data_IF_757730843374
#
_entry.id   IF_757730843374
#
_cell.length_a   1.000
_cell.length_b   1.000
_cell.length_c   1.000
_cell.angle_alpha   90.00
_cell.angle_beta   90.00
_cell.angle_gamma   90.00
#
_symmetry.space_group_name_H-M   'P 1'
#
loop_
_entity.id
_entity.type
_entity.pdbx_description
1 polymer ?
#
# COMPACT_ATOMS: atom_id res chain seq x y z
N UNK A 1 -40.44 -14.34 -36.08
CA UNK A 1 -39.08 -13.97 -35.33
C UNK A 1 -38.67 -13.72 -33.68
N UNK A 2 -38.88 -14.89 -33.29
CA UNK A 2 -38.58 -14.73 -31.54
C UNK A 2 -37.73 -13.81 -31.40
N UNK A 3 -38.05 -12.65 -30.71
CA UNK A 3 -36.98 -11.56 -30.11
C UNK A 3 -36.36 -12.24 -28.93
N UNK A 4 -35.03 -12.32 -28.93
CA UNK A 4 -34.43 -12.86 -27.84
C UNK A 4 -34.77 -12.54 -26.68
N UNK A 5 -35.04 -12.89 -25.34
CA UNK A 5 -35.30 -12.71 -23.95
C UNK A 5 -34.25 -11.27 -23.61
N UNK A 6 -33.07 -11.70 -24.19
CA UNK A 6 -32.05 -10.95 -23.99
C UNK A 6 -32.32 -9.36 -25.14
N UNK A 7 -32.87 -9.24 -26.01
CA UNK A 7 -33.01 -7.95 -26.87
C UNK A 7 -34.11 -7.06 -25.55
N UNK A 8 -35.05 -8.22 -25.43
CA UNK A 8 -35.96 -7.30 -24.25
C UNK A 8 -35.77 -7.01 -22.80
N UNK A 9 -34.70 -7.39 -22.64
CA UNK A 9 -34.10 -7.08 -21.27
C UNK A 9 -33.17 -5.71 -21.41
N UNK A 10 -32.48 -5.82 -22.41
CA UNK A 10 -31.32 -4.38 -22.82
C UNK A 10 -32.33 -3.15 -23.07
N UNK A 11 -33.22 -3.34 -24.26
CA UNK A 11 -34.27 -2.63 -24.64
C UNK A 11 -35.10 -1.96 -23.59
N UNK A 12 -35.24 -2.69 -21.99
CA UNK A 12 -35.44 -1.84 -21.18
C UNK A 12 -34.64 -0.99 -19.78
N UNK A 13 -32.97 -1.92 -20.75
CA UNK A 13 -31.89 -0.95 -19.81
C UNK A 13 -31.81 0.63 -19.71
N UNK A 14 -31.85 1.15 -18.42
CA UNK A 14 -31.64 2.46 -18.48
C UNK A 14 -29.96 2.63 -17.45
N UNK A 15 -29.34 3.25 -18.69
CA UNK A 15 -27.86 3.89 -18.17
C UNK A 15 -28.18 5.16 -17.04
N UNK A 16 -27.52 4.42 -16.46
CA UNK A 16 -27.36 5.34 -14.87
C UNK A 16 -26.05 6.23 -15.25
N UNK A 17 -26.04 7.34 -14.80
CA UNK A 17 -25.07 8.41 -14.83
C UNK A 17 -24.44 9.17 -13.93
N UNK A 18 -23.35 8.24 -13.25
CA UNK A 18 -22.62 8.48 -12.24
C UNK A 18 -21.78 10.16 -12.49
N UNK A 19 -22.09 10.52 -11.17
CA UNK A 19 -21.02 11.66 -11.27
C UNK A 19 -19.74 11.46 -10.91
N UNK A 20 -18.72 12.49 -10.79
CA UNK A 20 -17.49 12.33 -10.67
C UNK A 20 -17.67 12.39 -8.96
N UNK A 21 -16.74 11.81 -8.28
CA UNK A 21 -16.22 12.31 -7.33
C UNK A 21 -15.71 13.03 -6.34
N UNK A 22 -15.29 13.95 -6.20
CA UNK A 22 -14.14 15.02 -5.84
C UNK A 22 -12.88 14.06 -4.44
N UNK A 23 -12.06 14.28 -4.75
CA UNK A 23 -11.09 13.92 -3.49
C UNK A 23 -10.76 14.58 -2.35
N UNK A 24 -11.04 14.01 -1.25
CA UNK A 24 -10.55 14.70 0.05
C UNK A 24 -10.72 13.74 0.76
N UNK A 25 -10.79 14.62 2.18
CA UNK A 25 -10.75 13.84 3.77
C UNK A 25 -11.72 12.67 3.76
N UNK A 26 -13.29 12.65 3.50
CA UNK A 26 -14.28 11.49 3.16
C UNK A 26 -13.72 10.63 2.35
N UNK A 27 -13.25 11.02 1.49
CA UNK A 27 -13.15 9.82 -0.14
C UNK A 27 -11.96 9.09 0.60
N UNK A 28 -10.75 9.31 1.47
CA UNK A 28 -9.45 8.68 2.27
C UNK A 28 -10.22 7.74 3.25
N UNK A 29 -10.98 8.42 3.97
CA UNK A 29 -11.49 7.75 4.88
C UNK A 29 -12.29 6.13 4.38
N UNK A 30 -13.22 6.39 3.23
CA UNK A 30 -13.98 5.69 2.74
C UNK A 30 -13.06 4.73 1.68
N UNK A 31 -12.50 4.83 1.45
CA UNK A 31 -11.68 3.85 0.60
C UNK A 31 -10.73 2.85 1.80
N UNK A 32 -10.33 3.52 2.61
CA UNK A 32 -9.52 2.99 3.75
C UNK A 32 -10.33 1.79 4.45
N UNK A 33 -11.58 2.02 5.00
CA UNK A 33 -12.37 1.46 5.42
C UNK A 33 -13.02 0.04 4.51
N UNK A 34 -13.30 0.34 3.31
CA UNK A 34 -13.71 -0.80 2.79
C UNK A 34 -12.31 -1.03 1.90
N UNK A 35 -11.44 -1.22 1.79
CA UNK A 35 -10.09 -1.72 2.37
C UNK A 35 -9.34 -2.66 3.34
N UNK A 36 -9.92 -2.03 4.75
CA UNK A 36 -10.13 -2.63 5.31
C UNK A 36 -11.26 -4.17 5.75
N UNK A 37 -12.45 -3.68 5.13
CA UNK A 37 -13.07 -4.55 5.26
C UNK A 37 -13.08 -5.44 4.15
N UNK A 38 -12.58 -5.14 2.88
CA UNK A 38 -11.83 -6.40 1.79
C UNK A 38 -10.87 -7.25 2.42
N UNK A 39 -10.13 -6.61 3.28
CA UNK A 39 -9.01 -7.64 3.71
C UNK A 39 -9.65 -8.69 4.98
N UNK A 40 -10.39 -8.05 5.43
CA UNK A 40 -10.81 -8.64 6.61
C UNK A 40 -11.80 -9.68 6.39
N UNK A 41 -11.90 -9.34 5.09
CA UNK A 41 -13.05 -10.63 4.26
C UNK A 41 -12.40 -11.88 3.96
N UNK A 42 -11.02 -11.70 3.48
CA UNK A 42 -10.29 -12.36 2.48
C UNK A 42 -9.23 -13.08 4.00
N UNK A 43 -9.01 -12.47 4.35
CA UNK A 43 -8.33 -13.60 5.48
C UNK A 43 -8.89 -14.41 6.37
N UNK A 44 -10.67 -14.12 6.26
CA UNK A 44 -11.13 -15.47 7.09
C UNK A 44 -11.47 -16.70 5.60
N UNK A 45 -11.61 -15.81 4.53
CA UNK A 45 -11.34 -16.95 3.62
C UNK A 45 -10.39 -17.75 3.56
N UNK A 46 -9.26 -17.35 3.73
CA UNK A 46 -7.68 -17.76 3.97
C UNK A 46 -7.89 -18.47 4.78
N UNK A 47 -7.79 -18.19 5.95
CA UNK A 47 -8.13 -19.00 7.30
C UNK A 47 -8.40 -20.13 6.98
N UNK A 48 -9.61 -20.55 6.37
CA UNK A 48 -10.51 -21.47 5.79
C UNK A 48 -10.24 -22.07 4.83
N UNK A 49 -8.83 -21.66 4.38
CA UNK A 49 -8.65 -22.87 3.15
C UNK A 49 -7.12 -23.03 3.11
N UNK A 50 -6.86 -24.12 3.59
CA UNK A 50 -5.47 -24.61 4.44
C UNK A 50 -4.42 -24.89 3.17
N UNK A 51 -5.05 -25.11 1.40
CA UNK A 51 -4.47 -25.31 0.31
C UNK A 51 -4.11 -24.38 -0.10
N UNK A 52 -2.57 -25.08 -0.36
CA UNK A 52 -1.66 -23.40 -1.19
C UNK A 52 -1.98 -24.27 -2.30
N UNK A 53 -3.03 -23.79 -3.10
CA UNK A 53 -3.79 -24.13 -4.25
C UNK A 53 -3.99 -22.46 -5.12
N UNK A 54 -4.37 -22.72 -6.24
CA UNK A 54 -4.90 -21.73 -7.00
C UNK A 54 -5.77 -20.89 -6.37
N UNK A 55 -6.30 -21.18 -5.64
CA UNK A 55 -7.78 -20.33 -5.10
C UNK A 55 -7.29 -19.56 -3.76
N UNK A 56 -5.84 -20.18 -2.81
CA UNK A 56 -5.26 -19.78 -1.99
C UNK A 56 -4.07 -18.19 -2.63
N UNK A 57 -3.83 -18.20 -3.71
CA UNK A 57 -3.33 -17.46 -4.36
C UNK A 57 -4.00 -16.43 -5.03
N UNK A 58 -5.38 -16.76 -5.08
CA UNK A 58 -6.49 -15.71 -5.80
C UNK A 58 -6.81 -14.59 -4.56
N UNK A 59 -6.95 -14.91 -3.68
CA UNK A 59 -6.77 -14.56 -1.98
C UNK A 59 -5.90 -13.76 -1.94
N UNK A 60 -4.60 -14.30 -2.01
CA UNK A 60 -3.12 -13.22 -1.71
C UNK A 60 -3.24 -12.42 -2.47
N UNK A 61 -3.34 -12.53 -4.07
CA UNK A 61 -4.16 -11.49 -5.08
C UNK A 61 -5.38 -10.59 -4.86
N UNK A 62 -5.97 -10.62 -3.93
CA UNK A 62 -7.30 -10.40 -3.45
C UNK A 62 -6.48 -8.92 -2.53
N UNK A 63 -6.08 -9.66 -1.28
CA UNK A 63 -5.25 -8.92 -0.23
C UNK A 63 -4.31 -7.50 -0.56
N UNK A 64 -3.33 -8.07 -1.46
CA UNK A 64 -2.57 -7.41 -2.47
C UNK A 64 -3.19 -6.15 -3.19
N UNK A 65 -4.33 -6.26 -4.12
CA UNK A 65 -5.10 -5.54 -4.61
C UNK A 65 -5.61 -4.46 -3.35
N UNK A 66 -6.29 -4.45 -2.31
CA UNK A 66 -6.97 -3.69 -1.47
C UNK A 66 -5.46 -3.03 -0.98
N UNK A 67 -4.59 -3.57 -0.56
CA UNK A 67 -3.79 -2.92 -0.05
C UNK A 67 -3.02 -1.92 -1.42
N UNK A 68 -2.77 -2.05 -2.37
CA UNK A 68 -2.14 -1.62 -3.55
C UNK A 68 -3.37 -0.05 -3.56
N UNK A 69 -4.67 -0.49 -3.46
CA UNK A 69 -5.67 0.66 -3.51
C UNK A 69 -5.59 2.03 -2.33
N UNK A 70 -5.56 1.33 -1.10
CA UNK A 70 -5.73 2.36 -0.13
C UNK A 70 -3.59 2.66 -0.24
N UNK A 71 -2.96 1.97 -0.90
CA UNK A 71 -2.12 2.82 -0.39
C UNK A 71 -1.74 3.96 -1.78
N UNK A 72 -2.05 3.55 -3.02
CA UNK A 72 -2.49 4.37 -3.74
C UNK A 72 -3.38 5.35 -3.83
N UNK A 73 -4.27 5.54 -3.07
CA UNK A 73 -5.65 6.72 -2.86
C UNK A 73 -4.77 7.98 -1.87
N UNK A 74 -4.91 6.63 -0.72
CA UNK A 74 -5.14 7.19 0.61
C UNK A 74 -3.66 7.75 1.18
N UNK A 75 -2.70 7.51 0.97
CA UNK A 75 -0.83 8.12 1.18
C UNK A 75 -0.19 8.36 -0.60
N UNK A 76 -0.49 7.45 -1.71
CA UNK A 76 0.42 8.38 -2.86
C UNK A 76 -0.13 9.71 -3.15
N UNK A 77 -1.51 9.72 -3.58
CA UNK A 77 -2.29 10.56 -3.55
C UNK A 77 -2.44 11.48 -2.66
N UNK A 78 -2.68 11.34 -1.60
CA UNK A 78 -3.04 12.28 -0.19
C UNK A 78 -1.75 13.16 -0.22
N UNK A 79 -0.73 12.16 0.26
CA UNK A 79 0.48 13.17 0.74
C UNK A 79 1.65 12.80 0.44
N UNK A 80 1.80 11.71 -0.94
CA UNK A 80 2.94 11.61 -1.68
C UNK A 80 3.70 10.14 -1.18
N UNK A 81 3.92 10.16 -0.22
CA UNK A 81 4.46 8.95 0.29
C UNK A 81 4.63 9.41 2.15
N UNK A 82 4.77 8.31 3.24
CA UNK A 82 5.43 8.60 4.76
C UNK A 82 6.33 9.67 4.55
N UNK A 83 7.38 9.01 3.54
CA UNK A 83 9.14 9.55 3.88
C UNK A 83 9.69 10.13 2.41
N UNK A 84 10.48 10.98 2.35
CA UNK A 84 10.74 11.62 1.18
C UNK A 84 12.57 11.46 1.33
N UNK A 85 12.83 11.67 0.43
CA UNK A 85 14.26 12.09 -0.26
C UNK A 85 14.32 13.19 0.25
N UNK A 86 15.71 14.02 0.52
CA UNK A 86 15.68 15.32 1.05
C UNK A 86 16.15 16.04 -0.13
N UNK A 87 15.96 17.16 -0.96
CA UNK A 87 16.46 17.62 -1.77
C UNK A 87 15.71 17.81 -2.70
N UNK A 88 15.35 16.67 -2.88
CA UNK A 88 14.68 16.25 -4.49
C UNK A 88 13.35 16.41 -4.40
N UNK A 89 13.05 17.26 -6.08
CA UNK A 89 11.56 17.58 -6.26
C UNK A 89 10.75 16.22 -6.51
N UNK A 90 9.15 16.02 -6.45
CA UNK A 90 8.72 14.96 -6.62
C UNK A 90 8.60 14.76 -7.63
N UNK A 91 8.67 14.98 -9.09
CA UNK A 91 8.65 14.76 -10.05
C UNK A 91 9.94 13.55 -10.56
N UNK A 92 11.11 14.18 -9.79
CA UNK A 92 12.79 13.40 -10.20
C UNK A 92 12.43 11.85 -8.83
N UNK A 93 11.23 11.53 -8.65
CA UNK A 93 11.37 10.68 -7.05
C UNK A 93 10.59 9.67 -7.62
N UNK A 94 10.23 8.12 -7.72
CA UNK A 94 9.67 7.25 -7.79
C UNK A 94 8.97 6.72 -6.37
N UNK A 95 7.46 6.47 -6.33
CA UNK A 95 6.70 5.94 -5.14
C UNK A 95 7.40 4.66 -4.48
N UNK A 96 8.24 4.03 -3.89
CA UNK A 96 8.06 3.29 -3.52
C UNK A 96 7.71 2.56 -1.81
N UNK A 97 7.01 1.09 -1.76
CA UNK A 97 7.16 0.69 -0.33
C UNK A 97 8.27 0.03 -0.02
N UNK A 98 8.53 0.59 1.35
CA UNK A 98 10.05 0.65 1.90
C UNK A 98 10.53 -0.56 2.20
N UNK A 99 8.52 -1.57 3.15
CA UNK A 99 8.65 -3.00 2.83
C UNK A 99 8.48 -3.45 1.61
N UNK A 100 8.89 -4.57 1.23
CA UNK A 100 8.30 -5.28 -0.39
C UNK A 100 6.46 -5.54 0.13
N UNK A 101 5.62 -5.52 -0.88
CA UNK A 101 4.47 -5.44 -0.92
C UNK A 101 4.07 -6.86 -0.30
N UNK A 102 4.92 -8.24 -0.56
CA UNK A 102 4.81 -9.63 -0.84
C UNK A 102 4.32 -9.66 0.40
N UNK A 103 6.03 -9.65 1.05
CA UNK A 103 6.16 -8.98 2.86
C UNK A 103 5.12 -8.93 3.89
N UNK A 104 4.59 -7.53 3.36
CA UNK A 104 3.37 -7.42 4.15
C UNK A 104 2.52 -7.86 4.08
N UNK A 105 2.48 -8.55 2.86
CA UNK A 105 0.89 -9.48 2.69
C UNK A 105 1.24 -11.03 3.57
N UNK A 106 2.37 -11.04 3.51
CA UNK A 106 2.66 -12.19 4.30
C UNK A 106 2.41 -12.32 5.58
N UNK A 107 3.26 -11.29 6.73
CA UNK A 107 2.88 -10.60 7.43
C UNK A 107 1.87 -10.70 7.99
N UNK A 108 0.80 -10.22 7.58
CA UNK A 108 -0.58 -10.00 7.82
C UNK A 108 -1.37 -11.55 7.63
N UNK A 109 -1.28 -12.33 6.72
CA UNK A 109 -1.61 -13.99 6.56
C UNK A 109 -1.35 -14.23 8.16
N UNK A 110 -0.20 -14.45 8.51
CA UNK A 110 0.29 -15.03 9.79
C UNK A 110 0.52 -13.99 10.78
N UNK A 111 -0.38 -12.98 10.86
CA UNK A 111 -0.72 -12.17 11.96
C UNK A 111 -0.10 -11.61 12.61
N UNK A 112 1.25 -11.37 12.40
CA UNK A 112 2.82 -10.31 12.62
C UNK A 112 2.36 -9.28 12.86
N UNK A 113 1.54 -8.42 11.87
CA UNK A 113 0.80 -6.98 11.72
C UNK A 113 -0.41 -7.28 11.42
N UNK A 114 -1.41 -6.21 12.12
CA UNK A 114 -2.56 -6.24 11.87
C UNK A 114 -2.94 -5.61 10.77
N UNK A 115 -4.32 -5.01 9.90
CA UNK A 115 -4.56 -4.83 8.88
C UNK A 115 -4.43 -3.33 8.75
N UNK A 116 -4.66 -2.43 9.66
CA UNK A 116 -4.35 -1.39 10.64
C UNK A 116 -2.84 -0.74 9.63
N UNK A 117 -2.30 -1.54 10.52
CA UNK A 117 -0.39 -1.82 9.95
C UNK A 117 -0.19 -1.86 8.69
N UNK A 118 -0.81 -2.95 8.42
CA UNK A 118 -0.72 -3.16 7.02
C UNK A 118 -1.03 -2.48 5.86
N UNK A 119 -2.40 -1.37 6.17
CA UNK A 119 -2.46 -0.31 5.26
C UNK A 119 -1.95 0.92 5.37
N UNK A 120 -0.93 0.89 6.58
CA UNK A 120 -0.18 2.14 6.87
C UNK A 120 1.35 1.88 6.88
N UNK A 121 1.59 1.12 5.58
CA UNK A 121 3.13 0.31 5.84
C UNK A 121 4.34 1.38 5.39
N UNK A 122 5.43 2.09 5.85
CA UNK A 122 6.69 2.56 5.60
C UNK A 122 6.17 2.60 3.93
N UNK A 123 6.43 4.11 3.28
CA UNK A 123 6.73 4.18 1.78
C UNK A 123 7.35 5.60 1.70
N UNK A 124 7.99 5.72 0.93
CA UNK A 124 9.01 6.85 0.33
C UNK A 124 9.27 7.04 -0.90
N UNK A 125 9.25 8.32 -1.17
CA UNK A 125 9.75 9.19 -2.51
C UNK A 125 11.01 8.85 -2.24
N UNK A 126 11.81 8.37 -3.38
CA UNK A 126 12.95 8.29 -3.24
C UNK A 126 13.56 8.76 -4.74
N UNK A 127 14.49 9.21 -5.15
CA UNK A 127 15.15 9.70 -6.63
C UNK A 127 15.18 8.47 -7.32
N UNK A 128 14.93 8.75 -7.97
CA UNK A 128 14.99 7.65 -9.56
C UNK A 128 16.28 6.52 -9.50
N UNK A 129 17.53 7.27 -9.39
CA UNK A 129 18.44 6.87 -9.08
C UNK A 129 18.78 5.94 -8.30
N UNK A 130 18.37 6.31 -6.68
CA UNK A 130 18.49 5.08 -5.86
C UNK A 130 17.21 4.19 -5.77
N UNK A 131 16.25 4.15 -6.09
CA UNK A 131 15.10 3.50 -6.30
C UNK A 131 15.37 2.54 -7.05
N UNK A 132 16.44 3.13 -8.49
CA UNK A 132 17.15 1.62 -9.40
C UNK A 132 17.79 1.03 -8.58
N UNK A 133 18.82 1.90 -7.84
CA UNK A 133 20.01 1.11 -6.99
C UNK A 133 19.47 0.07 -5.93
N UNK A 134 18.37 0.30 -4.87
CA UNK A 134 17.86 -0.16 -4.23
C UNK A 134 17.14 -1.31 -4.65
N UNK A 135 16.43 -1.55 -6.01
CA UNK A 135 15.88 -2.23 -6.67
C UNK A 135 16.44 -3.50 -7.08
N UNK A 136 18.09 -3.25 -7.51
CA UNK A 136 18.47 -4.46 -7.58
C UNK A 136 18.91 -5.42 -7.28
N UNK A 137 18.98 -4.56 -5.49
CA UNK A 137 19.08 -5.31 -4.55
C UNK A 137 18.51 -6.14 -3.82
N UNK A 138 17.13 -5.50 -3.50
CA UNK A 138 16.07 -5.81 -2.44
C UNK A 138 14.71 -5.45 -3.45
N UNK A 139 14.38 -6.13 -4.92
CA UNK A 139 13.30 -6.13 -4.88
C UNK A 139 12.38 -6.63 -4.52
N UNK A 140 11.99 -7.70 -3.66
CA UNK A 140 11.52 -8.97 -2.73
C UNK A 140 11.68 -9.42 -1.11
N UNK A 141 12.94 -9.08 -1.43
CA UNK A 141 13.88 -8.86 0.04
C UNK A 141 13.73 -7.54 1.18
N UNK A 142 14.07 -7.90 2.49
CA UNK A 142 14.08 -6.69 3.66
C UNK A 142 15.70 -7.17 4.66
N UNK A 143 16.31 -6.69 4.43
CA UNK A 143 17.52 -7.52 5.89
C UNK A 143 16.69 -7.27 7.04
N UNK A 144 15.87 -6.45 7.36
CA UNK A 144 15.08 -6.12 8.82
C UNK A 144 13.74 -5.87 8.20
N UNK A 145 13.09 -6.10 9.22
CA UNK A 145 11.37 -5.75 8.76
C UNK A 145 11.41 -4.34 10.17
N UNK A 146 12.19 -4.91 11.25
CA UNK A 146 11.58 -4.46 12.26
C UNK A 146 12.36 -2.66 11.86
N UNK A 147 13.90 -2.87 11.34
CA UNK A 147 14.78 -1.71 11.16
C UNK A 147 14.50 -1.77 9.76
N UNK A 148 13.58 -1.03 9.00
CA UNK A 148 13.21 -0.95 7.55
C UNK A 148 13.98 0.06 7.02
N UNK A 149 14.98 0.38 7.62
CA UNK A 149 15.61 1.59 7.07
C UNK A 149 17.09 1.04 6.89
N UNK A 150 17.63 -0.23 7.45
CA UNK A 150 18.73 -0.87 6.99
C UNK A 150 18.96 -1.40 5.56
N UNK A 151 18.00 -1.36 4.59
CA UNK A 151 18.16 -1.96 3.61
C UNK A 151 19.15 -0.29 2.32
N UNK A 152 17.96 0.97 3.18
CA UNK A 152 18.70 2.07 2.36
C UNK A 152 20.14 2.38 3.33
N UNK A 153 20.66 2.09 4.58
CA UNK A 153 21.64 2.68 5.20
C UNK A 153 22.95 1.52 4.44
N UNK A 154 22.22 0.36 4.36
CA UNK A 154 23.56 -0.64 3.39
C UNK A 154 23.67 0.03 2.28
N UNK A 155 22.93 0.77 2.01
CA UNK A 155 23.19 0.74 0.16
C UNK A 155 23.84 2.49 -0.51
N UNK A 156 23.28 3.27 0.10
CA UNK A 156 22.55 4.76 -0.38
C UNK A 156 23.63 5.78 1.35
N UNK A 157 24.74 5.49 1.10
CA UNK A 157 25.50 6.76 1.92
C UNK A 157 24.92 7.65 2.48
N UNK A 158 25.03 8.41 1.63
CA UNK A 158 24.69 10.25 1.48
C UNK A 158 23.04 9.90 1.60
N UNK A 159 21.82 9.21 2.07
CA UNK A 159 20.46 9.43 1.58
C UNK A 159 20.27 10.17 3.04
N UNK A 160 19.95 11.49 3.05
CA UNK A 160 18.95 12.13 3.96
C UNK A 160 17.42 11.64 3.76
N UNK A 161 16.60 11.18 4.64
CA UNK A 161 15.07 11.10 4.97
C UNK A 161 14.59 12.17 5.63
N UNK A 162 13.47 12.52 5.08
CA UNK A 162 12.24 13.52 6.02
C UNK A 162 11.20 12.48 5.94
N UNK A 163 9.96 13.06 6.93
CA UNK A 163 8.66 12.16 6.60
C UNK A 163 7.55 13.78 5.72
N UNK A 164 6.80 13.23 5.52
CA UNK A 164 6.04 14.61 3.88
C UNK A 164 5.35 15.94 5.04
N UNK A 165 5.87 15.12 6.59
CA UNK A 165 5.22 16.99 7.24
C UNK A 165 6.78 17.42 7.30
N UNK A 166 8.21 17.02 7.15
CA UNK A 166 9.28 17.50 7.06
C UNK A 166 10.40 17.03 8.70
N UNK A 167 9.53 16.34 9.23
CA UNK A 167 10.18 15.78 10.06
C UNK A 167 11.62 14.96 9.77
N UNK A 168 12.69 15.41 10.28
CA UNK A 168 13.92 14.68 9.94
C UNK A 168 13.84 13.49 10.46
N UNK A 169 14.36 12.45 9.62
CA UNK A 169 14.29 10.80 10.01
C UNK A 169 15.60 10.41 10.46
N UNK A 170 16.08 10.08 11.66
CA UNK A 170 17.35 9.40 12.07
C UNK A 170 17.22 7.61 11.73
N UNK A 171 17.86 7.32 10.78
CA UNK A 171 17.48 5.99 9.96
C UNK A 171 18.13 4.94 10.87
N UNK A 172 18.77 5.20 11.91
CA UNK A 172 19.73 4.24 12.86
C UNK A 172 18.52 3.83 14.10
N UNK A 173 17.33 4.68 14.48
CA UNK A 173 16.59 4.93 15.44
C UNK A 173 15.42 4.44 15.08
N UNK A 174 15.01 5.12 14.24
CA UNK A 174 13.78 5.38 13.43
C UNK A 174 12.51 3.94 12.87
N UNK A 175 12.46 2.93 13.92
CA UNK A 175 12.08 1.93 13.28
C UNK A 175 10.58 1.50 12.95
N UNK A 176 10.25 0.16 12.90
CA UNK A 176 8.80 0.17 12.38
C UNK A 176 7.99 0.56 13.83
N UNK A 177 8.20 0.47 15.06
CA UNK A 177 7.47 1.13 16.04
C UNK A 177 7.31 2.35 16.32
N UNK A 178 8.19 3.56 15.83
CA UNK A 178 8.56 5.29 15.62
C UNK A 178 7.58 5.61 14.30
N UNK A 179 7.39 4.44 13.33
CA UNK A 179 6.65 4.45 12.09
C UNK A 179 4.82 4.40 12.41
N UNK A 180 4.48 3.67 13.34
CA UNK A 180 3.34 3.37 13.31
C UNK A 180 2.29 4.12 14.09
N UNK A 181 3.64 4.78 15.71
CA UNK A 181 3.47 5.90 16.37
C UNK A 181 3.43 7.16 15.77
N UNK A 182 4.09 7.88 14.70
CA UNK A 182 4.54 8.93 14.25
C UNK A 182 2.96 9.04 13.09
N UNK A 183 2.56 7.58 12.36
CA UNK A 183 1.57 7.77 11.38
C UNK A 183 0.07 7.46 11.78
N UNK A 184 -0.07 7.16 13.07
CA UNK A 184 -1.19 6.61 13.58
C UNK A 184 -2.66 7.16 13.59
N UNK A 185 -2.72 8.73 13.42
CA UNK A 185 -3.69 9.10 12.80
C UNK A 185 -3.74 9.08 11.27
N UNK A 186 -3.14 8.79 10.83
CA UNK A 186 -3.32 8.28 8.96
C UNK A 186 -4.67 7.30 8.76
N UNK A 187 -4.98 6.78 9.80
CA UNK A 187 -5.84 5.47 9.56
C UNK A 187 -7.81 5.97 9.96
N UNK A 188 -7.61 7.31 10.49
CA UNK A 188 -8.66 8.15 10.48
C UNK A 188 -9.02 9.52 9.71
#
# INVERSE_FOLDING_TARGET
>A
MLTSERKQRLESFTQARYRPIRRGGTTYVQTYQWARQGIERVLVLHKGHPKQDQTARLMRDEIDFYLKRCHDYCIKERIGAHYREVGRRRGECDFEHVLPKALVRELLIYGEISIDEALNVPTCLLSKENHRAINRIHVSTTPNIYDFWQRYRDHLQDLHIETHDSQAVDMTTWNLDSHYEYFKEFNT
#
